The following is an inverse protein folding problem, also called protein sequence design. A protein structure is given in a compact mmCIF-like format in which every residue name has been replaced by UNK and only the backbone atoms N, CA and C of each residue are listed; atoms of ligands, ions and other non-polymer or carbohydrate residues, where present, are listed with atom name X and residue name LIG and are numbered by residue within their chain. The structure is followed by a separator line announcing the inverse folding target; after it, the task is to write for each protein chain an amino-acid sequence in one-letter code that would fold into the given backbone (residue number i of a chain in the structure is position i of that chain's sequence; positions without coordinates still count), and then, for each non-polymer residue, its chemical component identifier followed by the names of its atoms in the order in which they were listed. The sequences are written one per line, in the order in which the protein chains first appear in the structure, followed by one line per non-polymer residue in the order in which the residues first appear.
data_IF_501950739401
#
_entry.id   IF_501950739401
#
_cell.length_a   1.000
_cell.length_b   1.000
_cell.length_c   1.000
_cell.angle_alpha   90.00
_cell.angle_beta   90.00
_cell.angle_gamma   90.00
#
_symmetry.space_group_name_H-M   'P 1'
#
loop_
_entity.id
_entity.type
_entity.pdbx_description
1 polymer ?
#
# COMPACT_ATOMS: atom_id res chain seq x y z
N UNK A 1 29.02 30.60 40.80
CA UNK A 1 29.56 29.16 40.09
C UNK A 1 28.58 28.16 40.53
N UNK A 2 27.00 28.03 40.12
CA UNK A 2 26.11 26.95 40.93
C UNK A 2 25.16 26.59 38.89
N UNK A 3 25.66 27.70 37.95
CA UNK A 3 24.93 27.54 37.15
C UNK A 3 25.03 26.94 36.11
N UNK A 4 26.59 27.41 35.34
CA UNK A 4 27.21 26.46 34.40
C UNK A 4 27.46 24.88 34.74
N UNK A 5 27.28 24.40 35.98
CA UNK A 5 27.70 22.61 36.44
C UNK A 5 26.02 22.19 35.98
N UNK A 6 25.02 23.29 36.12
CA UNK A 6 23.61 22.36 36.16
C UNK A 6 23.18 22.88 34.20
N UNK A 7 23.95 23.20 33.57
CA UNK A 7 24.10 23.14 32.10
C UNK A 7 24.53 21.94 31.30
N UNK A 8 25.31 22.39 31.99
CA UNK A 8 26.70 21.01 31.24
C UNK A 8 25.84 19.30 31.79
N UNK A 9 25.09 19.51 32.87
CA UNK A 9 24.49 17.78 33.70
C UNK A 9 23.59 18.14 32.59
N UNK A 10 22.77 19.02 32.23
CA UNK A 10 21.87 18.59 31.60
C UNK A 10 21.75 18.47 29.96
N UNK A 11 22.79 18.97 29.21
CA UNK A 11 23.24 18.25 28.34
C UNK A 11 23.94 16.73 28.03
N UNK A 12 24.61 16.65 28.96
CA UNK A 12 25.08 15.20 29.04
C UNK A 12 23.77 14.22 29.18
N UNK A 13 22.84 14.74 30.26
CA UNK A 13 22.10 13.43 30.66
C UNK A 13 21.27 13.51 28.97
N UNK A 14 20.98 14.65 28.13
CA UNK A 14 20.22 14.58 27.34
C UNK A 14 21.02 13.68 26.04
N UNK A 15 22.15 13.89 25.62
CA UNK A 15 22.69 12.68 25.13
C UNK A 15 22.54 11.44 24.96
N UNK A 16 22.52 11.24 26.40
CA UNK A 16 23.01 9.84 26.94
C UNK A 16 21.58 8.88 26.63
N UNK A 17 20.40 9.79 26.65
CA UNK A 17 18.58 9.51 26.61
C UNK A 17 18.80 9.29 25.37
N UNK A 18 19.37 10.38 23.85
CA UNK A 18 18.86 9.90 22.74
C UNK A 18 19.46 8.59 22.04
N UNK A 19 20.97 8.53 22.73
CA UNK A 19 21.92 7.28 22.07
C UNK A 19 21.57 5.76 22.73
N UNK A 20 20.86 6.08 23.95
CA UNK A 20 20.00 4.60 24.47
C UNK A 20 19.04 4.80 24.11
N UNK A 21 17.92 5.59 23.23
CA UNK A 21 17.06 5.54 22.24
C UNK A 21 17.19 4.99 21.30
N UNK A 22 17.87 5.44 19.98
CA UNK A 22 18.62 5.08 19.16
C UNK A 22 19.01 3.59 19.47
N UNK A 23 20.35 2.79 20.26
CA UNK A 23 20.74 1.42 20.15
C UNK A 23 19.78 0.87 20.57
N UNK A 24 18.38 1.06 21.10
CA UNK A 24 16.95 0.56 21.33
C UNK A 24 16.22 -0.36 20.19
N UNK A 25 16.24 0.57 19.49
CA UNK A 25 15.15 0.20 18.25
C UNK A 25 13.84 0.22 18.42
N UNK A 26 13.70 1.30 19.60
CA UNK A 26 12.44 1.31 19.58
C UNK A 26 11.62 2.66 19.21
N UNK A 27 11.08 2.46 17.90
CA UNK A 27 10.43 3.34 17.61
C UNK A 27 8.75 4.25 18.21
N UNK A 28 8.46 3.15 19.28
CA UNK A 28 7.67 3.92 20.21
C UNK A 28 7.49 4.74 20.76
N UNK A 29 8.70 5.51 21.32
CA UNK A 29 8.89 6.19 22.52
C UNK A 29 9.35 7.52 21.83
N UNK A 30 9.33 7.38 20.56
CA UNK A 30 9.96 8.62 19.64
C UNK A 30 8.77 9.21 19.67
N UNK A 31 7.45 8.66 19.07
CA UNK A 31 6.11 8.81 18.81
C UNK A 31 5.49 9.39 19.92
N UNK A 32 5.82 9.07 21.05
CA UNK A 32 5.10 9.72 22.90
C UNK A 32 5.47 10.98 22.95
N UNK A 33 6.83 11.90 22.39
CA UNK A 33 7.98 12.94 23.06
C UNK A 33 7.35 13.99 22.16
N UNK A 34 6.76 14.06 20.85
CA UNK A 34 6.58 14.56 19.68
C UNK A 34 5.47 15.29 20.13
N UNK A 35 4.06 14.49 20.77
CA UNK A 35 2.62 15.05 20.61
C UNK A 35 2.30 15.43 22.40
N UNK A 36 2.53 16.85 22.58
CA UNK A 36 0.90 17.33 23.35
C UNK A 36 0.65 18.77 23.03
N UNK A 37 -0.71 18.48 23.43
CA UNK A 37 -1.58 19.50 22.64
C UNK A 37 -2.46 19.60 21.74
N UNK A 38 -2.77 18.29 21.54
CA UNK A 38 -3.79 18.49 20.63
C UNK A 38 -4.80 17.81 20.94
N UNK A 39 -6.21 18.13 21.55
CA UNK A 39 -7.00 17.89 22.00
C UNK A 39 -7.33 16.48 21.63
N UNK A 40 -8.00 15.13 22.12
CA UNK A 40 -8.58 14.34 21.30
C UNK A 40 -10.00 14.83 20.85
N UNK A 41 -10.27 15.61 19.93
CA UNK A 41 -11.40 15.64 18.97
C UNK A 41 -11.36 13.94 18.05
N UNK A 42 -12.48 13.31 18.73
CA UNK A 42 -13.16 12.69 18.15
C UNK A 42 -13.73 12.75 17.09
N UNK A 43 -13.26 12.95 16.09
CA UNK A 43 -13.82 12.78 14.87
C UNK A 43 -12.43 12.14 13.80
N UNK A 44 -11.58 11.27 14.60
CA UNK A 44 -11.00 10.32 13.44
C UNK A 44 -11.91 9.14 13.35
N UNK A 45 -12.77 9.51 12.11
CA UNK A 45 -12.52 9.03 10.75
C UNK A 45 -13.22 7.33 11.00
N UNK A 46 -14.92 7.64 10.44
CA UNK A 46 -15.64 6.18 10.19
C UNK A 46 -15.07 5.85 9.24
N UNK A 47 -13.72 5.35 9.48
CA UNK A 47 -13.59 4.63 8.16
C UNK A 47 -14.07 3.21 8.10
N UNK A 48 -15.20 3.10 7.48
CA UNK A 48 -15.55 1.53 7.30
C UNK A 48 -14.42 0.42 7.18
N UNK A 49 -14.22 -0.84 7.48
CA UNK A 49 -13.36 -1.48 7.25
C UNK A 49 -13.17 -2.63 5.37
N UNK A 50 -12.51 -1.54 4.68
CA UNK A 50 -12.95 -1.80 3.34
C UNK A 50 -11.45 -2.15 3.50
N UNK A 51 -10.87 -3.05 2.67
CA UNK A 51 -9.66 -4.12 2.55
C UNK A 51 -9.29 -3.22 1.50
N UNK A 52 -7.60 -3.39 1.23
CA UNK A 52 -6.48 -3.17 1.00
C UNK A 52 -6.95 -3.04 -0.92
N UNK A 53 -7.18 -4.22 -1.10
CA UNK A 53 -7.27 -4.72 -2.20
C UNK A 53 -8.55 -4.18 -2.81
N UNK A 54 -9.74 -3.87 -2.27
CA UNK A 54 -11.10 -3.04 -2.36
C UNK A 54 -10.79 -1.76 -2.76
N UNK A 55 -9.97 -1.03 -2.05
CA UNK A 55 -9.31 0.23 -2.27
C UNK A 55 -8.74 0.53 -3.74
N UNK A 56 -7.45 -0.33 -3.95
CA UNK A 56 -7.14 -0.21 -5.16
C UNK A 56 -7.70 -0.76 -6.55
N UNK A 57 -9.17 -1.61 -6.23
CA UNK A 57 -9.38 -2.20 -7.44
C UNK A 57 -10.42 -0.88 -7.99
N UNK A 58 -11.03 -0.06 -6.89
CA UNK A 58 -11.73 1.10 -7.15
C UNK A 58 -11.12 2.39 -8.00
N UNK A 59 -9.73 2.20 -7.98
CA UNK A 59 -8.74 3.05 -8.80
C UNK A 59 -8.97 2.89 -9.95
N UNK A 60 -8.72 1.63 -10.47
CA UNK A 60 -8.94 1.19 -11.55
C UNK A 60 -10.38 0.88 -12.13
N UNK A 61 -11.36 0.97 -11.30
CA UNK A 61 -12.78 0.77 -11.92
C UNK A 61 -13.37 -0.37 -12.80
N UNK A 62 -12.35 -1.48 -11.99
CA UNK A 62 -12.84 -2.88 -12.15
C UNK A 62 -14.48 -3.22 -11.40
N UNK A 63 -14.68 -4.10 -12.51
CA UNK A 63 -16.33 -4.56 -12.52
C UNK A 63 -16.13 -5.50 -10.94
N UNK A 64 -14.69 -6.49 -10.84
CA UNK A 64 -14.60 -7.25 -10.23
C UNK A 64 -15.03 -6.70 -8.31
N UNK A 65 -15.10 -5.68 -8.73
CA UNK A 65 -15.76 -4.79 -6.99
C UNK A 65 -16.59 -4.12 -6.81
N UNK A 66 -16.75 -3.46 -7.66
CA UNK A 66 -18.44 -2.84 -8.24
C UNK A 66 -19.31 -3.93 -8.53
N UNK A 67 -19.59 -4.87 -9.56
CA UNK A 67 -20.79 -5.28 -9.57
C UNK A 67 -20.79 -6.79 -8.86
N UNK A 68 -19.25 -7.22 -8.98
CA UNK A 68 -19.42 -8.57 -8.54
C UNK A 68 -18.51 -9.30 -7.06
N UNK A 69 -18.06 -7.93 -6.52
CA UNK A 69 -18.03 -7.98 -5.30
C UNK A 69 -16.68 -9.18 -4.48
N UNK A 70 -16.08 -9.35 -5.44
CA UNK A 70 -14.91 -10.50 -5.20
C UNK A 70 -13.97 -10.10 -4.51
N UNK A 71 -13.61 -8.88 -3.82
CA UNK A 71 -12.43 -8.00 -3.05
C UNK A 71 -12.53 -9.18 -1.87
N UNK A 72 -13.13 -9.74 -1.07
CA UNK A 72 -12.66 -10.29 -0.32
C UNK A 72 -12.16 -11.88 -0.23
N UNK A 73 -12.39 -12.35 -1.58
CA UNK A 73 -11.69 -13.46 -1.82
C UNK A 73 -10.41 -13.73 -2.16
N UNK A 74 -10.02 -12.42 -3.26
CA UNK A 74 -8.92 -11.71 -3.78
C UNK A 74 -7.85 -11.55 -2.46
N UNK A 75 -8.85 -10.54 -1.69
CA UNK A 75 -7.59 -10.32 -0.61
C UNK A 75 -7.56 -11.34 0.33
N UNK A 76 -8.05 -12.63 0.38
CA UNK A 76 -7.70 -13.57 1.67
C UNK A 76 -6.58 -14.40 1.23
N UNK A 77 -7.03 -14.74 -0.34
CA UNK A 77 -5.95 -15.89 -0.99
C UNK A 77 -4.77 -15.44 -1.60
N UNK A 78 -4.80 -14.46 -1.86
CA UNK A 78 -3.69 -13.81 -2.99
C UNK A 78 -2.98 -12.52 -2.15
N UNK A 79 -3.41 -12.04 -0.93
CA UNK A 79 -2.16 -11.17 -0.23
C UNK A 79 -0.95 -11.74 0.16
N UNK A 80 -1.20 -13.19 0.47
CA UNK A 80 0.43 -13.86 0.58
C UNK A 80 1.68 -13.67 -0.02
N UNK A 81 1.25 -13.32 -1.46
CA UNK A 81 2.00 -13.05 -2.73
C UNK A 81 2.10 -11.52 -3.20
N UNK A 82 1.98 -10.74 -2.31
CA UNK A 82 2.36 -9.05 -2.70
C UNK A 82 3.76 -9.20 -1.98
N UNK A 83 4.36 -8.40 -3.07
CA UNK A 83 5.57 -7.96 -3.35
C UNK A 83 6.32 -9.74 -3.76
N UNK A 84 5.98 -10.43 -4.14
CA UNK A 84 6.75 -12.26 -4.55
C UNK A 84 7.26 -11.99 -5.83
N UNK A 85 8.18 -13.37 -6.34
CA UNK A 85 8.18 -13.39 -7.66
C UNK A 85 7.22 -14.90 -7.41
N UNK A 86 5.71 -14.30 -8.17
CA UNK A 86 4.71 -15.15 -8.98
C UNK A 86 4.58 -14.76 -10.81
N UNK A 87 4.52 -16.27 -10.81
CA UNK A 87 3.76 -15.87 -12.37
C UNK A 87 2.17 -15.61 -12.11
N UNK A 88 1.61 -14.98 -12.87
CA UNK A 88 0.17 -15.03 -12.60
C UNK A 88 -0.79 -14.80 -14.19
N UNK A 89 -1.11 -15.76 -14.10
CA UNK A 89 -2.11 -15.59 -15.99
C UNK A 89 -3.78 -15.57 -15.44
N UNK A 90 -4.09 -14.29 -15.89
CA UNK A 90 -5.56 -13.86 -16.35
C UNK A 90 -5.72 -14.40 -17.95
N UNK A 91 -7.04 -14.73 -17.78
CA UNK A 91 -7.99 -14.96 -19.68
C UNK A 91 -8.79 -13.85 -18.96
N UNK A 92 -9.06 -12.81 -20.35
CA UNK A 92 -9.76 -12.00 -20.60
C UNK A 92 -9.39 -10.48 -20.13
N UNK A 93 -8.74 -9.67 -21.03
CA UNK A 93 -8.67 -8.49 -20.66
C UNK A 93 -9.37 -7.65 -20.18
N UNK A 94 -10.60 -7.98 -20.95
CA UNK A 94 -12.02 -6.94 -20.86
C UNK A 94 -12.58 -5.92 -21.75
N UNK A 95 -12.12 -6.68 -23.11
CA UNK A 95 -11.98 -5.71 -24.24
C UNK A 95 -13.33 -5.25 -24.57
N UNK A 96 -15.08 -5.85 -24.13
CA UNK A 96 -15.97 -5.32 -24.02
C UNK A 96 -16.05 -4.08 -22.99
N UNK A 97 -15.39 -3.94 -22.29
CA UNK A 97 -15.91 -2.96 -21.05
C UNK A 97 -15.45 -1.48 -21.07
N UNK A 98 -15.77 -0.40 -20.75
CA UNK A 98 -16.05 0.60 -20.57
C UNK A 98 -14.10 0.72 -20.00
N UNK A 99 -13.93 0.23 -19.34
CA UNK A 99 -11.68 0.67 -19.44
C UNK A 99 -11.11 -0.82 -19.08
N UNK A 100 -10.38 -0.95 -20.15
CA UNK A 100 -9.96 -1.92 -20.73
C UNK A 100 -8.77 -2.31 -20.22
N UNK A 101 -8.77 -3.39 -19.56
CA UNK A 101 -7.63 -4.09 -18.30
C UNK A 101 -7.48 -3.37 -17.58
N UNK A 102 -8.25 -3.09 -16.94
CA UNK A 102 -8.44 -2.63 -15.50
C UNK A 102 -8.03 -3.53 -14.74
N UNK A 103 -8.52 -4.60 -14.77
CA UNK A 103 -7.72 -6.18 -14.26
C UNK A 103 -6.41 -6.25 -14.16
N UNK A 104 -6.06 -6.11 -15.40
CA UNK A 104 -4.22 -6.00 -15.23
C UNK A 104 -3.97 -5.18 -14.91
N UNK A 105 -3.99 -4.18 -14.86
CA UNK A 105 -3.67 -3.37 -13.99
C UNK A 105 -3.24 -3.02 -12.54
N UNK A 106 -4.86 -3.37 -11.71
CA UNK A 106 -5.17 -3.93 -10.35
C UNK A 106 -4.01 -4.81 -10.26
N UNK A 107 -3.62 -6.15 -11.02
CA UNK A 107 -3.06 -7.31 -10.66
C UNK A 107 -1.17 -6.65 -10.26
N UNK A 108 -0.62 -5.79 -11.77
CA UNK A 108 0.66 -5.20 -11.37
C UNK A 108 0.68 -4.50 -10.06
N UNK A 109 -0.83 -3.36 -9.68
CA UNK A 109 -0.10 -3.01 -8.48
C UNK A 109 -0.42 -3.65 -7.35
N UNK A 110 -1.49 -4.56 -7.23
CA UNK A 110 -1.62 -5.40 -6.12
C UNK A 110 -0.27 -6.31 -5.55
N UNK A 111 0.23 -7.04 -6.72
CA UNK A 111 0.92 -8.12 -6.16
C UNK A 111 2.50 -7.15 -6.56
N UNK A 112 2.80 -6.41 -6.96
CA UNK A 112 3.88 -5.37 -6.96
C UNK A 112 5.32 -5.68 -7.82
N UNK A 113 6.20 -4.95 -7.91
CA UNK A 113 7.12 -5.30 -9.09
C UNK A 113 7.23 -6.62 -9.44
N UNK A 114 7.79 -7.39 -8.75
CA UNK A 114 8.05 -8.88 -8.64
C UNK A 114 7.60 -9.99 -9.45
N UNK A 115 6.18 -9.67 -9.68
CA UNK A 115 5.24 -10.07 -9.84
C UNK A 115 5.66 -10.20 -11.99
N UNK A 116 5.21 -11.16 -12.51
CA UNK A 116 4.87 -11.81 -13.60
C UNK A 116 3.82 -11.59 -14.29
N UNK A 117 2.62 -10.58 -14.67
CA UNK A 117 1.80 -10.36 -15.05
C UNK A 117 1.64 -11.04 -16.20
N UNK A 118 0.66 -12.34 -16.80
CA UNK A 118 0.38 -12.51 -18.36
C UNK A 118 -1.16 -12.54 -18.54
N UNK A 119 -1.51 -12.13 -19.63
CA UNK A 119 -2.92 -11.91 -19.96
C UNK A 119 -2.86 -12.29 -21.29
N UNK A 120 -4.47 -13.56 -21.50
CA UNK A 120 -4.72 -14.18 -22.92
C UNK A 120 -6.03 -13.08 -23.13
N UNK A 121 -5.96 -12.99 -24.91
CA UNK A 121 -6.91 -12.36 -24.81
C UNK A 121 -7.40 -12.24 -26.31
N UNK A 122 -9.16 -12.34 -26.48
CA UNK A 122 -9.65 -14.00 -27.67
C UNK A 122 -9.26 -12.58 -28.68
N UNK A 123 -9.75 -11.03 -28.74
CA UNK A 123 -9.61 -10.02 -29.72
C UNK A 123 -8.08 -9.51 -29.33
N UNK A 124 -7.84 -9.93 -30.72
CA UNK A 124 -6.47 -9.41 -31.35
C UNK A 124 -6.16 -7.67 -31.11
N UNK A 125 -7.15 -7.34 -31.94
CA UNK A 125 -7.22 -6.20 -31.98
C UNK A 125 -7.12 -5.26 -30.77
N UNK A 126 -7.84 -5.31 -29.75
CA UNK A 126 -8.04 -5.22 -28.76
C UNK A 126 -6.37 -4.72 -27.77
N UNK A 127 -6.60 -6.32 -27.78
CA UNK A 127 -5.01 -7.28 -27.29
C UNK A 127 -3.92 -5.99 -27.25
N UNK A 128 -3.67 -6.06 -28.92
CA UNK A 128 -2.53 -5.32 -29.66
C UNK A 128 -2.37 -3.70 -29.07
N UNK A 129 -3.74 -3.01 -28.93
CA UNK A 129 -4.14 -1.77 -28.81
C UNK A 129 -3.65 -1.65 -26.98
N UNK A 130 -4.10 -2.19 -26.59
CA UNK A 130 -3.53 -2.64 -24.90
C UNK A 130 -2.06 -2.69 -24.82
N UNK A 131 -1.77 -3.91 -25.19
CA UNK A 131 -0.12 -3.93 -25.25
C UNK A 131 0.33 -2.96 -25.66
N UNK A 132 0.48 -1.88 -26.62
CA UNK A 132 1.23 -0.72 -27.29
C UNK A 132 1.12 -0.06 -25.91
N UNK A 133 -0.47 0.24 -25.28
CA UNK A 133 -0.54 1.74 -25.03
C UNK A 133 0.29 1.36 -23.46
N UNK A 134 -0.02 -0.19 -22.41
CA UNK A 134 0.28 -0.22 -21.23
C UNK A 134 1.40 -1.59 -21.00
N UNK A 135 1.40 -2.22 -21.87
CA UNK A 135 1.65 -3.71 -21.83
C UNK A 135 3.30 -3.83 -21.53
N UNK A 136 4.02 -2.87 -22.51
CA UNK A 136 5.55 -2.62 -21.97
C UNK A 136 6.02 -2.33 -21.04
N UNK A 137 5.57 -2.04 -19.73
CA UNK A 137 5.61 -1.86 -18.55
C UNK A 137 5.55 -2.47 -17.49
#
# INVERSE_FOLDING_TARGET
MNIVIKSAIFTIVSVIIIYALYTANNLRLLQILINPLIPPTESKLKLTNVSAFKQLALTFETDKVTTHHYERMYEKYLSNYKNSHIKFLEIGLGCQQPVIGSSARLWRSFFGPFAEINIIEYDKNCGEAWYEKYGKK
#
